data_IF_814273662338
#
_entry.id   IF_814273662338
#
_cell.length_a   1.000
_cell.length_b   1.000
_cell.length_c   1.000
_cell.angle_alpha   90.00
_cell.angle_beta   90.00
_cell.angle_gamma   90.00
#
_symmetry.space_group_name_H-M   'P 1'
#
loop_
_entity.id
_entity.type
_entity.pdbx_description
1 polymer ?
#
# COMPACT_ATOMS: atom_id res chain seq x y z
N UNK A 1 -6.09 -16.44 67.15
CA UNK A 1 -6.93 -15.17 66.34
C UNK A 1 -5.79 -15.48 65.08
N UNK A 2 -5.44 -16.07 64.59
CA UNK A 2 -3.93 -16.60 63.39
C UNK A 2 -4.87 -16.04 61.95
N UNK A 3 -3.96 -14.43 61.58
CA UNK A 3 -4.51 -13.67 60.39
C UNK A 3 -3.19 -14.81 59.01
N UNK A 4 -3.97 -15.75 58.15
CA UNK A 4 -3.42 -16.38 57.27
C UNK A 4 -3.21 -14.77 56.29
N UNK A 5 -2.38 -14.19 55.90
CA UNK A 5 -1.94 -13.40 55.11
C UNK A 5 -1.67 -14.13 53.78
N UNK A 6 -2.68 -14.30 53.00
CA UNK A 6 -2.86 -15.00 51.58
C UNK A 6 -1.72 -13.70 50.70
N UNK A 7 -0.98 -14.35 50.74
CA UNK A 7 -0.12 -13.37 49.37
C UNK A 7 -0.23 -13.76 48.16
N UNK A 8 -1.22 -13.04 47.43
CA UNK A 8 -1.26 -13.47 45.79
C UNK A 8 -0.33 -13.61 45.14
N UNK A 9 -0.18 -14.50 44.65
CA UNK A 9 1.54 -14.71 43.33
C UNK A 9 1.25 -13.21 42.68
N UNK A 10 2.11 -12.70 42.79
CA UNK A 10 2.62 -11.64 42.02
C UNK A 10 3.24 -11.99 40.59
N UNK A 11 2.06 -12.23 39.94
CA UNK A 11 2.13 -12.69 38.12
C UNK A 11 3.38 -11.45 37.86
N UNK A 12 4.47 -12.64 37.96
CA UNK A 12 6.23 -11.58 37.60
C UNK A 12 5.57 -12.46 35.83
N UNK A 13 5.59 -11.45 35.28
CA UNK A 13 4.99 -11.48 33.57
C UNK A 13 6.75 -11.78 33.77
N UNK A 14 7.36 -12.63 33.21
CA UNK A 14 9.13 -12.67 32.74
C UNK A 14 9.56 -11.74 31.94
N UNK A 15 10.10 -10.67 32.31
CA UNK A 15 10.96 -10.11 31.49
C UNK A 15 11.22 -10.17 29.96
N UNK A 16 11.48 -11.50 30.05
CA UNK A 16 11.45 -12.37 28.34
C UNK A 16 10.05 -11.71 27.55
N UNK A 17 9.03 -12.24 28.21
CA UNK A 17 7.63 -11.82 27.38
C UNK A 17 7.52 -10.91 26.97
N UNK A 18 7.60 -10.06 28.29
CA UNK A 18 7.55 -8.73 27.71
C UNK A 18 8.67 -8.22 26.53
N UNK A 19 9.65 -8.42 26.95
CA UNK A 19 10.57 -8.05 25.50
C UNK A 19 10.26 -8.47 24.30
N UNK A 20 9.64 -9.87 24.29
CA UNK A 20 8.84 -10.62 22.65
C UNK A 20 8.09 -9.68 22.66
N UNK A 21 6.58 -9.24 23.55
CA UNK A 21 5.84 -8.37 23.16
C UNK A 21 5.97 -7.28 22.91
N UNK A 22 7.13 -6.71 22.94
CA UNK A 22 7.56 -5.13 22.14
C UNK A 22 8.12 -5.41 21.05
N UNK A 23 8.92 -6.44 20.99
CA UNK A 23 9.45 -6.69 19.61
C UNK A 23 8.55 -7.48 18.83
N UNK A 24 7.74 -7.57 19.17
CA UNK A 24 6.24 -8.23 18.03
C UNK A 24 5.62 -7.22 17.64
N UNK A 25 4.92 -6.11 18.55
CA UNK A 25 4.71 -5.21 18.36
C UNK A 25 5.56 -4.03 17.53
N UNK A 26 6.85 -3.83 17.73
CA UNK A 26 7.45 -2.83 17.29
C UNK A 26 7.85 -3.59 15.76
N UNK A 27 7.95 -4.79 15.55
CA UNK A 27 7.63 -5.36 14.08
C UNK A 27 6.27 -5.05 13.01
N UNK A 28 5.24 -5.60 13.86
CA UNK A 28 3.83 -4.72 13.16
C UNK A 28 4.32 -3.79 12.81
N UNK A 29 4.29 -2.59 14.24
CA UNK A 29 4.40 -0.88 13.46
C UNK A 29 5.03 -0.52 12.34
N UNK A 30 6.54 -1.50 12.84
CA UNK A 30 7.31 -1.45 11.66
C UNK A 30 6.95 -1.75 10.02
N UNK A 31 6.23 -3.01 9.87
CA UNK A 31 5.95 -3.17 8.74
C UNK A 31 4.84 -2.18 8.49
N UNK A 32 3.50 -1.31 9.13
CA UNK A 32 2.62 -1.00 8.82
C UNK A 32 3.23 0.21 8.44
N UNK A 33 4.01 0.96 9.02
CA UNK A 33 4.58 2.60 8.76
C UNK A 33 5.45 2.22 7.21
N UNK A 34 6.51 0.77 6.93
CA UNK A 34 7.16 0.67 6.16
C UNK A 34 6.19 0.88 4.84
N UNK A 35 5.45 -0.21 4.86
CA UNK A 35 4.36 -0.30 3.69
C UNK A 35 3.72 1.05 3.60
N UNK A 36 3.02 1.64 4.52
CA UNK A 36 2.43 3.06 4.17
C UNK A 36 3.56 4.13 3.23
N UNK A 37 4.58 3.99 3.74
CA UNK A 37 5.71 4.86 3.53
C UNK A 37 6.14 4.25 1.62
N UNK A 38 5.84 2.99 1.74
CA UNK A 38 6.35 2.48 0.27
C UNK A 38 5.18 3.28 -0.90
N UNK A 39 3.70 2.59 0.09
CA UNK A 39 2.74 3.18 -0.99
C UNK A 39 2.69 4.47 -1.11
N UNK A 40 2.89 5.52 -0.57
CA UNK A 40 2.69 7.29 -0.63
C UNK A 40 3.35 7.46 -1.27
N UNK A 41 4.23 6.46 -1.81
CA UNK A 41 5.33 7.33 -3.06
C UNK A 41 5.17 6.12 -4.12
N UNK A 42 4.28 5.07 -4.03
CA UNK A 42 4.21 4.28 -5.43
C UNK A 42 3.20 4.60 -5.46
N UNK A 43 2.11 4.58 -4.76
CA UNK A 43 0.96 4.86 -5.59
C UNK A 43 0.54 5.90 -6.28
N UNK A 44 0.61 7.41 -5.88
CA UNK A 44 0.95 8.29 -6.80
C UNK A 44 1.30 8.31 -8.21
N UNK A 45 2.79 7.24 -8.08
CA UNK A 45 3.28 7.22 -9.97
C UNK A 45 2.81 6.52 -10.69
N UNK A 46 2.39 5.55 -10.00
CA UNK A 46 1.13 4.40 -10.64
C UNK A 46 0.07 4.91 -11.16
N UNK A 47 -0.57 5.86 -10.39
CA UNK A 47 -1.30 6.80 -10.21
C UNK A 47 -1.23 7.64 -11.70
N UNK A 48 -0.47 8.44 -11.55
CA UNK A 48 0.22 9.63 -12.65
C UNK A 48 0.17 8.79 -14.04
N UNK A 49 1.71 7.94 -13.86
CA UNK A 49 1.85 7.49 -15.19
C UNK A 49 0.43 6.58 -15.87
N UNK A 50 -0.38 5.81 -14.93
CA UNK A 50 -1.62 5.25 -16.05
C UNK A 50 -2.52 5.87 -16.42
N UNK A 51 -3.21 7.21 -15.69
CA UNK A 51 -3.80 8.07 -15.75
C UNK A 51 -3.15 8.74 -17.53
N UNK A 52 -1.74 9.11 -17.18
CA UNK A 52 -1.09 10.00 -18.57
C UNK A 52 -1.21 9.30 -19.48
N UNK A 53 -1.14 7.47 -19.72
CA UNK A 53 -1.09 6.87 -20.59
C UNK A 53 -2.19 6.68 -21.05
N UNK A 54 -3.77 6.46 -20.11
CA UNK A 54 -5.10 6.31 -20.72
C UNK A 54 -5.49 7.38 -21.02
N UNK A 55 -5.05 8.52 -20.54
CA UNK A 55 -5.29 10.12 -21.33
C UNK A 55 -4.66 10.37 -22.72
N UNK A 56 -3.39 9.77 -22.78
CA UNK A 56 -2.97 10.11 -24.47
C UNK A 56 -3.28 8.60 -25.05
N UNK A 57 -4.02 7.47 -24.64
CA UNK A 57 -4.75 6.48 -25.69
C UNK A 57 -5.90 7.43 -26.33
N UNK A 58 -6.98 7.76 -25.23
CA UNK A 58 -8.16 8.67 -25.55
C UNK A 58 -7.65 9.42 -26.42
N UNK A 59 -6.68 10.54 -26.12
CA UNK A 59 -6.95 11.63 -27.25
C UNK A 59 -6.58 11.36 -28.30
N UNK A 60 -5.57 10.69 -28.75
CA UNK A 60 -5.14 9.66 -29.85
C UNK A 60 -5.88 9.65 -30.65
N UNK A 61 -7.04 8.32 -29.42
CA UNK A 61 -8.40 7.45 -30.12
C UNK A 61 -9.53 8.67 -30.71
N UNK A 62 -9.63 9.82 -30.31
CA UNK A 62 -10.43 10.72 -30.48
C UNK A 62 -10.17 11.41 -31.52
N UNK A 63 -8.57 11.94 -32.08
CA UNK A 63 -8.21 12.65 -33.19
C UNK A 63 -8.79 11.85 -34.53
N UNK A 64 -9.35 12.75 -35.62
CA UNK A 64 -9.44 12.10 -37.04
C UNK A 64 -8.42 11.53 -37.77
N UNK A 65 -8.63 10.20 -38.05
CA UNK A 65 -7.71 9.69 -38.61
C UNK A 65 -7.12 9.89 -39.82
N UNK A 66 -6.32 10.57 -40.08
CA UNK A 66 -5.40 11.41 -41.30
C UNK A 66 -4.41 10.12 -41.55
N UNK A 67 -4.31 9.83 -43.27
CA UNK A 67 -3.68 8.59 -44.07
C UNK A 67 -1.77 9.17 -43.57
N UNK A 68 -1.63 10.05 -43.14
CA UNK A 68 -0.20 10.61 -42.59
C UNK A 68 0.20 10.21 -40.74
N UNK A 69 -1.03 9.91 -40.33
CA UNK A 69 -0.60 9.55 -39.13
C UNK A 69 -1.16 8.56 -38.65
N UNK A 70 -1.39 7.41 -39.57
CA UNK A 70 -2.37 6.30 -39.14
C UNK A 70 -1.13 5.07 -39.11
N UNK A 71 -0.19 5.41 -39.72
CA UNK A 71 1.08 4.28 -39.86
C UNK A 71 2.05 4.74 -38.18
N UNK A 72 1.92 5.36 -37.87
CA UNK A 72 2.70 6.08 -36.17
C UNK A 72 1.43 5.79 -34.94
N UNK A 73 0.17 5.79 -35.21
CA UNK A 73 -0.78 5.14 -34.32
C UNK A 73 -0.67 3.73 -34.00
N UNK A 74 -0.03 2.82 -34.88
CA UNK A 74 0.14 1.19 -34.46
C UNK A 74 1.72 1.05 -33.32
N UNK A 75 2.30 2.43 -33.42
CA UNK A 75 3.11 1.92 -32.77
C UNK A 75 2.54 2.17 -30.65
N UNK A 76 1.43 2.54 -31.03
CA UNK A 76 1.19 3.48 -29.78
C UNK A 76 0.86 1.76 -29.04
N UNK A 77 1.50 1.45 -27.78
CA UNK A 77 1.59 0.34 -26.91
C UNK A 77 0.22 0.06 -25.70
N UNK A 78 -0.90 -0.35 -26.30
CA UNK A 78 -1.91 -0.41 -25.39
C UNK A 78 -1.75 -1.50 -24.11
N UNK A 79 -0.60 -2.07 -24.10
CA UNK A 79 0.06 -3.33 -23.51
C UNK A 79 1.62 -3.25 -23.65
N UNK A 80 1.98 -3.28 -22.25
CA UNK A 80 3.57 -3.45 -22.21
C UNK A 80 4.00 -4.51 -21.76
N UNK A 81 4.82 -5.09 -22.07
CA UNK A 81 5.44 -6.45 -21.14
C UNK A 81 6.84 -5.96 -20.79
N UNK A 82 6.91 -6.10 -19.45
CA UNK A 82 8.07 -5.88 -18.69
C UNK A 82 8.35 -7.12 -18.00
N UNK A 83 9.42 -7.29 -18.09
CA UNK A 83 9.80 -8.49 -16.72
C UNK A 83 8.95 -9.80 -16.61
N UNK A 84 8.28 -10.07 -17.35
CA UNK A 84 6.79 -11.08 -17.78
C UNK A 84 5.77 -10.75 -17.00
N UNK A 85 5.69 -9.21 -16.56
CA UNK A 85 4.00 -8.83 -16.21
C UNK A 85 3.84 -8.09 -17.41
N UNK A 86 2.54 -7.99 -17.80
CA UNK A 86 2.20 -7.30 -18.21
C UNK A 86 1.39 -6.06 -17.95
N UNK A 87 1.44 -4.89 -17.81
CA UNK A 87 1.31 -3.39 -17.82
C UNK A 87 0.29 -3.09 -18.68
N UNK A 88 -1.00 -2.57 -18.34
CA UNK A 88 -2.11 -1.93 -18.72
C UNK A 88 -2.22 -0.89 -18.18
N UNK A 89 -2.51 0.36 -19.04
CA UNK A 89 -2.53 1.79 -17.96
C UNK A 89 -3.72 1.47 -16.83
N UNK A 90 -4.94 0.90 -17.15
CA UNK A 90 -6.07 0.62 -16.45
C UNK A 90 -5.55 -0.16 -14.93
N UNK A 91 -4.91 -1.21 -15.39
CA UNK A 91 -3.75 -2.19 -14.17
C UNK A 91 -3.24 -1.57 -13.52
N UNK A 92 -2.26 -0.30 -13.72
CA UNK A 92 -1.70 0.57 -12.88
C UNK A 92 -2.34 1.40 -12.31
N UNK A 93 -3.87 2.13 -12.74
CA UNK A 93 -4.80 2.77 -11.59
C UNK A 93 -4.98 2.14 -10.64
N UNK A 94 -5.74 0.64 -11.05
CA UNK A 94 -6.17 -0.45 -10.06
C UNK A 94 -4.90 -0.43 -8.77
N UNK A 95 -3.99 -0.76 -8.93
CA UNK A 95 -2.72 -1.05 -8.59
C UNK A 95 -2.56 0.15 -7.43
N UNK A 96 -2.81 1.51 -8.31
CA UNK A 96 -2.44 2.73 -7.15
C UNK A 96 -3.57 3.24 -6.51
N UNK A 97 -4.96 2.61 -6.79
CA UNK A 97 -5.46 2.90 -6.03
C UNK A 97 -5.59 1.72 -4.73
N UNK A 98 -5.12 0.46 -5.13
CA UNK A 98 -5.41 -0.38 -4.09
C UNK A 98 -4.01 0.11 -3.06
N UNK A 99 -3.03 0.33 -3.15
CA UNK A 99 -1.81 0.90 -2.70
C UNK A 99 -2.20 2.05 -1.88
N UNK A 100 -2.99 2.70 -2.28
CA UNK A 100 -4.10 3.82 -1.29
C UNK A 100 -4.69 3.40 -0.27
N UNK A 101 -5.95 2.16 -0.84
CA UNK A 101 -7.00 1.88 -0.01
C UNK A 101 -5.65 0.83 1.13
N UNK A 102 -4.52 0.57 1.24
CA UNK A 102 -3.73 0.01 2.19
C UNK A 102 -3.47 0.82 2.94
N UNK A 103 -2.81 1.98 2.22
CA UNK A 103 -2.31 3.01 3.23
C UNK A 103 -3.50 4.11 4.04
N UNK A 104 -4.79 3.94 4.03
CA UNK A 104 -5.82 4.26 4.63
C UNK A 104 -6.14 3.15 5.56
N UNK A 105 -5.48 2.43 4.92
CA UNK A 105 -6.48 1.12 6.31
C UNK A 105 -5.05 1.01 7.34
N UNK A 106 -4.01 1.19 7.28
CA UNK A 106 -2.81 1.32 7.92
C UNK A 106 -2.83 2.90 9.37
N UNK A 107 -3.17 3.38 8.39
CA UNK A 107 -3.57 5.26 9.30
C UNK A 107 -5.06 4.88 9.61
N UNK A 108 -5.82 4.57 9.80
CA UNK A 108 -6.77 3.90 10.11
C UNK A 108 -6.47 2.90 11.43
N UNK A 109 -5.97 1.96 11.72
CA UNK A 109 -5.21 0.87 12.37
C UNK A 109 -4.25 1.79 13.70
N UNK A 110 -3.56 2.89 12.69
CA UNK A 110 -2.47 3.28 13.75
C UNK A 110 -3.53 4.49 14.49
N UNK A 111 -4.69 5.52 13.74
CA UNK A 111 -5.48 5.97 14.42
C UNK A 111 -6.15 5.14 15.62
N UNK A 112 -6.48 4.42 15.56
CA UNK A 112 -7.18 3.01 16.43
C UNK A 112 -6.19 2.78 18.00
N UNK A 113 -4.94 2.69 17.54
CA UNK A 113 -3.72 2.41 18.51
C UNK A 113 -3.68 3.52 19.53
N UNK A 114 -3.17 4.99 18.92
CA UNK A 114 -2.98 6.20 19.52
C UNK A 114 -4.33 6.74 20.29
N UNK A 115 -5.45 6.08 19.99
CA UNK A 115 -6.26 6.23 20.96
C UNK A 115 -6.54 5.49 21.91
N UNK A 116 -5.77 4.47 22.27
CA UNK A 116 -6.42 3.38 23.08
C UNK A 116 -5.07 3.48 23.91
N UNK A 117 -4.01 4.12 24.02
CA UNK A 117 -3.06 4.03 24.65
C UNK A 117 -2.53 5.45 25.17
#
# INVERSE_FOLDING_TARGET
>A
MIREERTAPRRQMPWLLRGLWIVFWGIISFVLNFAQAVAEEVAPVLLLLGALWWGLIRIVAALPRLPDVEPYLQYLPERLQAGGYTLTPVGMIELGILLLAVVAACRTVDGIIARRT
#
